data_IF_104325854742
#
_entry.id   IF_104325854742
#
_cell.length_a   1.000
_cell.length_b   1.000
_cell.length_c   1.000
_cell.angle_alpha   90.00
_cell.angle_beta   90.00
_cell.angle_gamma   90.00
#
_symmetry.space_group_name_H-M   'P 1'
#
loop_
_entity.id
_entity.type
_entity.pdbx_description
1 polymer ?
#
# COMPACT_ATOMS: atom_id res chain seq x y z
N UNK A 1 9.13 -3.21 14.51
CA UNK A 1 7.58 -4.32 13.97
C UNK A 1 6.96 -3.58 12.26
N UNK A 2 5.71 -3.05 13.11
CA UNK A 2 4.87 -2.90 11.94
C UNK A 2 5.84 -2.34 10.15
N UNK A 3 6.66 -1.06 10.83
CA UNK A 3 7.56 -0.06 9.56
C UNK A 3 8.28 -1.62 8.92
N UNK A 4 8.69 -2.44 9.75
CA UNK A 4 9.68 -3.62 9.32
C UNK A 4 9.03 -4.75 8.57
N UNK A 5 7.75 -5.17 9.34
CA UNK A 5 7.21 -6.00 8.01
C UNK A 5 6.36 -5.11 6.64
N UNK A 6 6.23 -3.90 6.86
CA UNK A 6 6.10 -3.59 5.33
C UNK A 6 7.27 -3.13 4.64
N UNK A 7 8.34 -3.06 5.19
CA UNK A 7 10.07 -3.30 4.06
C UNK A 7 9.96 -4.80 4.19
N UNK A 8 9.36 -5.44 4.99
CA UNK A 8 10.13 -6.85 4.70
C UNK A 8 8.94 -7.33 3.37
N UNK A 9 7.31 -7.05 3.39
CA UNK A 9 6.10 -7.65 2.98
C UNK A 9 6.76 -7.32 1.46
N UNK A 10 7.28 -5.85 1.13
CA UNK A 10 7.43 -5.04 -0.47
C UNK A 10 8.27 -6.15 -0.47
N UNK A 11 9.54 -6.35 -0.03
CA UNK A 11 10.75 -7.21 -0.55
C UNK A 11 10.63 -8.21 -1.19
N UNK A 12 9.48 -8.96 -0.30
CA UNK A 12 8.94 -10.08 -0.91
C UNK A 12 7.81 -10.43 -1.82
N UNK A 13 7.65 -9.08 -2.33
CA UNK A 13 6.72 -8.51 -4.02
C UNK A 13 7.39 -8.91 -4.98
N UNK A 14 6.71 -9.76 -5.84
CA UNK A 14 7.58 -9.60 -7.44
C UNK A 14 6.41 -9.87 -8.57
N UNK A 15 6.34 -10.17 -9.85
CA UNK A 15 5.18 -9.99 -10.62
C UNK A 15 4.06 -11.74 -10.61
N UNK A 16 4.95 -12.61 -9.66
CA UNK A 16 4.10 -14.23 -9.49
C UNK A 16 2.75 -13.72 -8.64
N UNK A 17 3.17 -12.52 -7.74
CA UNK A 17 2.01 -12.56 -7.04
C UNK A 17 0.57 -11.10 -7.21
N UNK A 18 1.05 -10.82 -8.68
CA UNK A 18 -0.27 -10.26 -9.72
C UNK A 18 -1.62 -11.45 -10.28
N UNK A 19 -2.72 -10.79 -9.54
CA UNK A 19 -3.81 -11.18 -10.06
C UNK A 19 -3.70 -11.73 -11.24
N UNK A 20 -4.78 -12.27 -12.03
CA UNK A 20 -4.84 -12.59 -13.36
C UNK A 20 -5.43 -11.09 -13.26
N UNK A 21 -6.32 -10.30 -13.39
CA UNK A 21 -6.84 -9.27 -13.69
C UNK A 21 -5.96 -7.86 -13.75
N UNK A 22 -5.30 -7.86 -12.87
CA UNK A 22 -4.24 -7.38 -12.57
C UNK A 22 -3.06 -7.52 -13.67
N UNK A 23 -2.34 -8.42 -14.00
CA UNK A 23 -1.51 -8.94 -14.71
C UNK A 23 -1.95 -8.54 -16.14
N UNK A 24 -3.78 -8.99 -16.48
CA UNK A 24 -4.05 -8.18 -17.78
C UNK A 24 -4.38 -6.91 -18.04
N UNK A 25 -4.27 -6.17 -16.67
CA UNK A 25 -4.76 -4.90 -17.41
C UNK A 25 -3.23 -3.71 -17.52
N UNK A 26 -2.35 -4.65 -16.74
CA UNK A 26 -0.60 -3.91 -17.45
C UNK A 26 -0.67 -4.72 -18.62
N UNK A 27 -1.07 -5.57 -19.11
CA UNK A 27 -0.23 -6.01 -19.98
C UNK A 27 -1.29 -5.45 -21.29
N UNK A 28 -2.16 -5.04 -21.06
CA UNK A 28 -3.47 -4.38 -21.65
C UNK A 28 -2.80 -2.67 -22.22
N UNK A 29 -2.05 -1.98 -20.71
CA UNK A 29 -1.65 -0.56 -21.06
C UNK A 29 -0.09 -1.19 -21.90
N UNK A 30 0.61 -1.73 -21.52
CA UNK A 30 2.10 -2.16 -22.29
C UNK A 30 1.20 -2.17 -24.19
N UNK A 31 0.74 -2.81 -24.24
CA UNK A 31 0.34 -3.63 -25.53
C UNK A 31 -0.13 -2.50 -26.58
N UNK A 32 -0.43 -1.11 -25.96
CA UNK A 32 -0.95 0.29 -25.96
C UNK A 32 0.21 1.66 -26.11
N UNK A 33 1.61 0.93 -25.41
CA UNK A 33 2.13 1.82 -25.43
C UNK A 33 2.17 2.80 -24.27
N UNK A 34 1.27 2.32 -23.12
CA UNK A 34 1.07 3.07 -22.13
C UNK A 34 1.64 2.85 -20.50
N UNK A 35 2.86 3.05 -21.01
CA UNK A 35 4.15 2.74 -20.04
C UNK A 35 4.10 3.53 -18.64
N UNK A 36 3.50 4.66 -18.35
CA UNK A 36 3.35 5.23 -17.40
C UNK A 36 1.89 4.47 -16.65
N UNK A 37 1.05 4.02 -17.58
CA UNK A 37 -0.22 3.72 -16.78
C UNK A 37 0.31 1.76 -16.01
N UNK A 38 0.91 1.22 -16.93
CA UNK A 38 1.30 0.03 -16.76
C UNK A 38 2.44 0.25 -15.55
N UNK A 39 3.33 1.09 -15.35
CA UNK A 39 4.13 1.36 -14.26
C UNK A 39 3.32 1.64 -12.96
N UNK A 40 2.48 2.02 -12.77
CA UNK A 40 1.01 2.83 -11.91
C UNK A 40 0.32 1.52 -11.26
N UNK A 41 0.11 0.75 -12.06
CA UNK A 41 -0.85 -0.53 -12.52
C UNK A 41 0.09 -1.63 -11.32
N UNK A 42 1.57 -1.83 -11.69
CA UNK A 42 2.43 -2.73 -10.90
C UNK A 42 2.49 -1.95 -9.86
N UNK A 43 3.16 -0.41 -9.51
CA UNK A 43 2.96 0.01 -8.00
C UNK A 43 1.81 -0.36 -7.27
N UNK A 44 0.31 -0.10 -7.64
CA UNK A 44 -0.88 -0.07 -7.14
C UNK A 44 -0.84 -2.00 -6.64
N UNK A 45 -0.48 -2.32 -7.54
CA UNK A 45 -0.50 -4.06 -6.77
C UNK A 45 0.51 -4.24 -5.99
N UNK A 46 1.29 -4.08 -6.07
CA UNK A 46 2.55 -3.67 -4.99
C UNK A 46 2.00 -3.11 -3.36
N UNK A 47 1.11 -2.17 -3.68
CA UNK A 47 0.75 -1.66 -2.47
C UNK A 47 -0.15 -2.92 -1.70
N UNK A 48 -1.38 -3.11 -2.65
CA UNK A 48 -2.34 -4.15 -1.97
C UNK A 48 -1.87 -5.16 -1.39
N UNK A 49 -0.42 -6.05 -2.15
CA UNK A 49 0.36 -7.05 -1.66
C UNK A 49 0.60 -6.70 -0.45
N UNK A 50 1.27 -5.50 -0.14
CA UNK A 50 1.70 -5.29 1.41
C UNK A 50 0.89 -5.23 1.83
N UNK A 51 -0.27 -4.29 1.87
CA UNK A 51 -1.42 -4.24 3.11
C UNK A 51 -1.81 -5.39 2.90
N UNK A 52 -2.36 -6.43 2.44
CA UNK A 52 -2.65 -7.41 2.53
C UNK A 52 -1.64 -8.46 3.71
N UNK A 53 -0.43 -8.57 3.23
CA UNK A 53 0.46 -8.90 3.57
C UNK A 53 1.05 -8.88 5.04
N UNK A 54 0.79 -7.56 5.31
CA UNK A 54 0.86 -7.02 6.69
C UNK A 54 -0.64 -7.32 7.53
N UNK A 55 -1.49 -7.03 6.73
CA UNK A 55 -3.26 -7.39 7.53
C UNK A 55 -3.09 -8.44 7.93
N UNK A 56 -2.65 -9.65 7.44
CA UNK A 56 -2.56 -11.34 7.84
C UNK A 56 -1.78 -11.52 8.64
N UNK A 57 -0.71 -10.75 8.95
CA UNK A 57 0.34 -10.76 10.01
C UNK A 57 -0.34 -10.28 11.27
N UNK A 58 -0.70 -9.36 11.61
CA UNK A 58 -1.24 -8.75 12.30
C UNK A 58 -2.60 -8.01 12.69
N UNK A 59 -3.43 -8.73 11.87
CA UNK A 59 -4.98 -7.94 12.00
C UNK A 59 -5.64 -9.02 13.62
N UNK A 60 -4.71 -9.71 14.73
CA UNK A 60 -5.40 -9.82 15.84
C UNK A 60 -4.68 -8.83 16.69
N UNK A 61 -3.63 -7.95 16.47
CA UNK A 61 -3.35 -6.61 17.13
C UNK A 61 -4.08 -5.39 16.79
N UNK A 62 -3.95 -5.43 15.80
CA UNK A 62 -4.48 -3.88 14.66
C UNK A 62 -5.76 -3.80 13.99
N UNK A 63 -6.34 -2.81 13.84
CA UNK A 63 -7.73 -2.82 13.01
C UNK A 63 -7.21 -2.11 12.01
N UNK A 64 -7.37 -2.91 11.03
CA UNK A 64 -7.34 -2.94 9.56
C UNK A 64 -8.10 -2.18 8.71
N UNK A 65 -7.81 -1.02 8.10
CA UNK A 65 -9.05 -0.62 7.09
C UNK A 65 -8.40 0.14 5.45
N UNK A 66 -7.95 -1.19 5.08
CA UNK A 66 -7.46 -0.88 3.72
C UNK A 66 -8.49 0.13 2.34
N UNK A 67 -9.52 0.08 2.92
CA UNK A 67 -10.35 1.46 2.01
C UNK A 67 -10.87 2.55 2.09
N UNK A 68 -10.29 3.35 3.43
CA UNK A 68 -10.32 4.39 3.82
C UNK A 68 -9.23 5.77 4.00
N UNK A 69 -7.50 5.03 3.71
CA UNK A 69 -6.54 6.10 3.96
C UNK A 69 -6.67 6.19 5.06
N UNK A 70 -6.88 5.39 5.69
CA UNK A 70 -5.73 5.32 7.19
C UNK A 70 -6.00 3.58 7.01
N UNK A 71 -4.70 2.95 6.98
CA UNK A 71 -4.88 1.48 6.39
C UNK A 71 -4.58 0.73 7.79
N UNK A 72 -4.26 1.21 9.13
CA UNK A 72 -3.65 0.47 10.15
C UNK A 72 -4.15 1.59 11.57
N UNK A 73 -5.48 0.88 12.44
CA UNK A 73 -5.27 1.48 13.55
C UNK A 73 -4.96 0.57 14.85
N UNK A 74 -3.96 1.07 15.65
CA UNK A 74 -3.87 0.61 17.23
C UNK A 74 -4.71 0.95 18.35
N UNK A 75 -5.41 -0.19 18.36
CA UNK A 75 -6.89 -0.05 19.50
C UNK A 75 -6.26 0.73 20.79
N UNK A 76 -4.58 0.15 20.90
CA UNK A 76 -4.48 0.03 22.63
C UNK A 76 -3.74 1.60 22.58
N UNK A 77 -2.99 2.57 21.65
CA UNK A 77 -2.86 3.93 21.72
C UNK A 77 -3.56 4.62 20.98
N UNK A 78 -4.55 4.32 20.02
CA UNK A 78 -5.19 5.37 19.02
C UNK A 78 -4.70 5.74 18.41
N UNK A 79 -3.19 5.11 17.84
CA UNK A 79 -2.45 5.62 16.83
C UNK A 79 -3.01 5.20 15.02
N UNK A 80 -2.85 5.62 14.26
CA UNK A 80 -3.31 5.52 13.54
C UNK A 80 -1.57 5.50 12.26
N UNK A 81 -2.18 5.04 11.03
CA UNK A 81 -0.76 4.29 10.22
C UNK A 81 -1.46 4.36 8.89
N UNK A 82 -0.66 4.55 7.87
CA UNK A 82 -1.09 4.92 6.34
C UNK A 82 0.27 4.27 5.65
N UNK A 83 0.01 3.20 4.76
CA UNK A 83 0.92 2.52 4.80
C UNK A 83 0.87 2.49 3.00
N UNK A 84 2.52 3.29 2.52
CA UNK A 84 2.52 3.99 1.29
C UNK A 84 3.81 3.53 0.53
N UNK A 85 3.85 3.41 -0.81
CA UNK A 85 5.21 2.92 -1.20
C UNK A 85 5.72 4.62 -1.72
N UNK A 86 5.71 5.45 -0.48
CA UNK A 86 6.63 6.25 -0.46
C UNK A 86 7.21 7.46 -2.19
N UNK A 87 6.32 7.70 -2.37
CA UNK A 87 6.59 8.21 -3.89
C UNK A 87 5.92 9.83 -3.75
N UNK A 88 6.56 10.72 -4.33
CA UNK A 88 6.15 11.89 -3.97
C UNK A 88 4.68 12.41 -3.80
N UNK A 89 3.46 11.72 -5.55
CA UNK A 89 2.40 11.77 -5.45
C UNK A 89 1.64 11.30 -3.70
N UNK A 90 2.45 9.98 -3.45
CA UNK A 90 1.66 8.96 -2.04
C UNK A 90 2.22 10.37 -0.42
N UNK A 91 3.57 10.99 -1.06
CA UNK A 91 3.66 11.73 0.41
C UNK A 91 2.90 13.55 0.08
N UNK A 92 2.53 14.01 -0.92
CA UNK A 92 1.82 14.98 -1.10
C UNK A 92 0.24 14.53 -0.92
N UNK A 93 -0.38 13.30 -1.13
CA UNK A 93 -1.70 12.74 -0.77
C UNK A 93 -1.25 12.67 0.92
N UNK A 94 -0.53 12.44 1.94
CA UNK A 94 -0.43 12.01 2.83
C UNK A 94 -0.63 13.33 3.58
N UNK A 95 0.56 14.50 3.31
CA UNK A 95 0.62 16.00 4.39
C UNK A 95 -1.12 16.87 3.88
N UNK A 96 -1.94 16.59 2.56
CA UNK A 96 -3.12 17.04 2.62
C UNK A 96 -4.14 16.82 3.42
N UNK A 97 -4.08 14.98 3.83
CA UNK A 97 -5.10 14.58 4.75
C UNK A 97 -4.42 14.69 6.38
N UNK A 98 -3.38 14.98 6.47
CA UNK A 98 -2.55 15.76 7.59
C UNK A 98 -3.39 16.87 8.22
N UNK A 99 -3.88 17.71 7.61
CA UNK A 99 -4.32 18.95 7.59
C UNK A 99 -5.80 18.67 8.84
N UNK A 100 -6.56 17.61 8.48
CA UNK A 100 -7.64 17.23 9.39
C UNK A 100 -7.57 15.47 10.49
N UNK A 101 -6.18 14.79 10.27
CA UNK A 101 -5.90 13.77 11.18
C UNK A 101 -4.62 13.35 11.55
N UNK A 102 -3.47 13.15 12.57
CA UNK A 102 -3.03 12.48 12.84
C UNK A 102 -2.45 11.30 12.37
N UNK A 103 -2.05 11.17 11.62
CA UNK A 103 -1.19 9.85 11.32
C UNK A 103 0.03 9.48 11.02
N UNK A 104 0.71 8.36 11.28
CA UNK A 104 1.99 8.23 10.94
C UNK A 104 2.58 7.35 9.29
N UNK A 105 3.18 7.84 8.36
CA UNK A 105 3.04 7.16 7.22
C UNK A 105 4.08 5.33 7.50
N UNK A 106 3.85 4.55 7.29
CA UNK A 106 5.10 3.34 7.00
C UNK A 106 4.97 3.16 5.57
N UNK A 107 6.01 3.41 5.04
CA UNK A 107 7.08 3.92 3.99
C UNK A 107 7.82 2.34 3.50
N UNK A 108 7.66 1.96 2.27
CA UNK A 108 8.78 1.26 1.50
C UNK A 108 8.84 1.17 -0.44
#
# INVERSE_FOLDING_TARGET
MLQEAVTRAANEWGPEHLSFAERDAINKALKKGEYWLARLLEREARGRYVQVKVKNQFDHLYDFNLNKGIDVIDPATGRKYEILSGTESNLARHGRRMAGEFFRMLTF
#
